data_IF_408472486124
#
_entry.id   IF_408472486124
#
_cell.length_a   1.000
_cell.length_b   1.000
_cell.length_c   1.000
_cell.angle_alpha   90.00
_cell.angle_beta   90.00
_cell.angle_gamma   90.00
#
_symmetry.space_group_name_H-M   'P 1'
#
loop_
_entity.id
_entity.type
_entity.pdbx_description
1 polymer ?
#
# COMPACT_ATOMS: atom_id res chain seq x y z
N UNK A 1 1.84 4.60 26.50
CA UNK A 1 2.85 5.60 25.84
C UNK A 1 3.65 6.63 26.79
N UNK A 2 5.14 6.35 26.79
CA UNK A 2 5.46 7.26 28.12
C UNK A 2 5.42 8.63 27.71
N UNK A 3 4.89 9.28 28.27
CA UNK A 3 5.53 11.09 27.71
C UNK A 3 6.65 11.41 28.56
N UNK A 4 8.04 11.65 27.65
CA UNK A 4 8.82 12.15 28.68
C UNK A 4 8.99 13.88 28.70
N UNK A 5 9.02 14.18 29.65
CA UNK A 5 8.61 15.97 30.02
C UNK A 5 10.16 16.13 29.91
N UNK A 6 10.61 17.04 29.18
CA UNK A 6 11.93 17.63 29.74
C UNK A 6 11.95 19.15 29.82
N UNK A 7 12.70 19.63 30.32
CA UNK A 7 12.50 20.53 31.18
C UNK A 7 13.01 21.68 30.32
N UNK A 8 12.81 23.48 30.13
CA UNK A 8 13.24 24.53 29.18
C UNK A 8 14.51 24.75 29.47
N UNK A 9 15.27 24.68 30.52
CA UNK A 9 17.15 24.15 30.74
C UNK A 9 17.46 23.14 29.66
N UNK A 10 17.16 22.03 29.82
CA UNK A 10 17.81 20.78 29.24
C UNK A 10 17.57 21.12 27.69
N UNK A 11 16.36 21.79 27.27
CA UNK A 11 16.23 21.82 25.35
C UNK A 11 16.48 23.07 25.26
N UNK A 12 17.02 24.03 26.01
CA UNK A 12 17.84 24.93 25.22
C UNK A 12 19.45 24.33 25.07
N UNK A 13 19.86 23.83 26.00
CA UNK A 13 21.01 23.32 25.80
C UNK A 13 21.14 22.37 24.84
N UNK A 14 20.06 21.78 24.33
CA UNK A 14 20.15 20.47 23.66
C UNK A 14 20.12 21.54 21.73
N UNK A 15 19.38 22.67 22.42
CA UNK A 15 19.33 23.59 20.70
C UNK A 15 20.41 24.42 20.71
N UNK A 16 21.44 24.54 21.63
CA UNK A 16 22.92 25.11 21.26
C UNK A 16 23.37 24.61 21.26
N UNK A 17 23.32 23.34 20.27
CA UNK A 17 24.48 22.32 19.77
C UNK A 17 23.51 22.20 18.17
N UNK A 18 22.55 22.78 18.31
CA UNK A 18 22.61 22.87 16.56
C UNK A 18 23.44 23.50 15.64
N UNK A 19 23.43 23.47 14.40
CA UNK A 19 24.10 24.10 13.33
C UNK A 19 23.19 24.66 12.07
N UNK A 20 23.49 25.33 11.54
CA UNK A 20 22.77 27.04 10.76
C UNK A 20 21.97 26.24 10.24
N UNK A 21 20.78 25.98 10.16
CA UNK A 21 19.88 25.73 9.05
C UNK A 21 19.04 23.83 9.61
N UNK A 22 19.54 23.78 10.98
CA UNK A 22 18.58 22.42 11.96
C UNK A 22 17.43 23.07 12.45
N UNK A 23 16.71 22.58 12.33
CA UNK A 23 15.14 22.43 13.46
C UNK A 23 15.85 21.93 14.93
N UNK A 24 15.04 22.39 15.79
CA UNK A 24 15.30 21.72 16.78
C UNK A 24 14.71 20.30 16.96
N UNK A 25 13.79 19.92 16.22
CA UNK A 25 13.37 18.22 15.84
C UNK A 25 15.17 17.58 15.88
N UNK A 26 15.30 17.93 14.63
CA UNK A 26 16.63 17.81 13.81
C UNK A 26 17.74 17.34 14.84
N UNK A 27 18.32 18.86 15.08
CA UNK A 27 19.22 18.85 16.51
C UNK A 27 18.79 17.64 18.23
N UNK A 28 17.45 16.95 18.37
CA UNK A 28 17.08 16.19 19.25
C UNK A 28 16.84 14.98 18.85
N UNK A 29 17.01 14.73 17.22
CA UNK A 29 16.75 13.35 16.61
C UNK A 29 18.51 12.84 16.64
N UNK A 30 19.61 13.72 16.06
CA UNK A 30 20.74 13.48 16.16
C UNK A 30 21.35 13.12 17.51
N UNK A 31 20.98 14.18 18.83
CA UNK A 31 21.47 13.89 19.96
C UNK A 31 20.96 12.51 20.82
N UNK A 32 19.98 12.17 20.32
CA UNK A 32 19.21 11.21 21.25
C UNK A 32 19.47 9.73 19.82
N UNK A 33 20.16 10.12 18.68
CA UNK A 33 20.43 8.70 18.18
C UNK A 33 19.22 8.14 17.68
N UNK A 34 18.29 8.85 16.80
CA UNK A 34 16.76 8.30 16.93
C UNK A 34 16.83 8.17 15.22
N UNK A 35 17.12 7.17 15.00
CA UNK A 35 17.12 6.37 13.49
C UNK A 35 16.19 6.92 13.09
N UNK A 36 16.46 7.61 11.48
CA UNK A 36 15.44 8.31 10.58
C UNK A 36 14.02 6.96 10.59
N UNK A 37 12.91 7.22 10.54
CA UNK A 37 12.02 6.39 10.70
C UNK A 37 12.56 6.00 9.15
N UNK A 38 12.93 4.90 8.55
CA UNK A 38 12.62 4.39 6.92
C UNK A 38 11.59 3.89 6.80
N UNK A 39 10.47 4.87 6.91
CA UNK A 39 9.43 4.84 6.10
C UNK A 39 9.81 5.84 5.03
N UNK A 40 10.91 5.22 4.03
CA UNK A 40 10.75 5.66 3.00
C UNK A 40 9.62 5.19 1.94
N UNK A 41 8.65 5.82 2.27
CA UNK A 41 7.81 5.85 1.21
C UNK A 41 8.06 5.37 -0.10
N UNK A 42 8.33 3.96 -0.60
CA UNK A 42 9.28 3.69 -1.46
C UNK A 42 7.94 3.99 -2.97
N UNK A 43 7.10 5.29 -3.00
CA UNK A 43 6.29 5.30 -3.58
C UNK A 43 6.50 5.22 -5.43
N UNK A 44 7.45 4.94 -5.37
CA UNK A 44 8.32 5.29 -6.94
C UNK A 44 8.57 3.79 -7.54
N UNK A 45 7.69 2.82 -7.25
CA UNK A 45 7.15 1.62 -8.20
C UNK A 45 6.08 2.32 -8.97
N UNK A 46 6.83 3.65 -9.69
CA UNK A 46 6.06 4.06 -11.08
C UNK A 46 5.42 2.68 -12.17
N UNK A 47 4.32 2.35 -12.06
CA UNK A 47 3.82 1.88 -12.72
C UNK A 47 4.34 1.55 -14.36
N UNK A 48 4.89 0.55 -15.04
CA UNK A 48 5.25 0.96 -16.50
C UNK A 48 4.19 0.48 -17.36
N UNK A 49 2.98 0.16 -16.50
CA UNK A 49 2.01 -0.52 -17.68
C UNK A 49 0.78 -0.01 -16.63
N UNK A 50 -0.32 0.58 -17.47
CA UNK A 50 -1.58 0.50 -16.64
C UNK A 50 -2.31 -0.60 -16.50
N UNK A 51 -3.18 -1.01 -15.38
CA UNK A 51 -3.72 -2.12 -15.05
C UNK A 51 -5.33 -1.68 -15.12
N UNK A 52 -6.59 -2.03 -15.79
CA UNK A 52 -8.00 -2.35 -15.36
C UNK A 52 -8.31 -3.41 -14.63
N UNK A 53 -8.99 -3.25 -13.58
CA UNK A 53 -9.76 -4.26 -13.41
C UNK A 53 -11.02 -4.03 -13.30
N UNK A 54 -12.05 -4.48 -13.39
CA UNK A 54 -13.61 -4.22 -13.57
C UNK A 54 -14.54 -5.73 -13.46
N UNK A 55 -15.34 -5.52 -12.80
CA UNK A 55 -16.62 -6.74 -12.11
C UNK A 55 -17.79 -6.24 -13.15
N UNK A 56 -18.36 -6.73 -14.07
CA UNK A 56 -19.05 -6.53 -15.21
C UNK A 56 -19.80 -7.94 -15.20
N UNK A 57 -21.49 -7.65 -15.53
CA UNK A 57 -21.89 -9.18 -15.47
C UNK A 57 -21.62 -10.20 -15.33
N UNK A 58 -21.37 -10.20 -13.81
CA UNK A 58 -20.95 -11.84 -12.74
C UNK A 58 -19.36 -12.04 -13.52
N UNK A 59 -18.80 -10.82 -14.04
CA UNK A 59 -17.67 -11.48 -14.55
C UNK A 59 -15.98 -10.43 -13.99
N UNK A 60 -15.22 -11.05 -13.67
CA UNK A 60 -14.00 -10.73 -13.45
C UNK A 60 -13.15 -10.20 -14.64
N UNK A 61 -12.68 -9.03 -15.09
CA UNK A 61 -11.96 -8.78 -15.82
C UNK A 61 -10.81 -7.71 -15.62
N UNK A 62 -9.42 -8.45 -16.00
CA UNK A 62 -8.77 -7.63 -15.71
C UNK A 62 -7.71 -7.17 -17.26
N UNK A 63 -7.44 -6.15 -17.37
CA UNK A 63 -6.76 -5.83 -18.81
C UNK A 63 -5.85 -4.75 -18.38
N UNK A 64 -4.33 -5.13 -19.20
CA UNK A 64 -3.31 -4.33 -19.05
C UNK A 64 -3.45 -3.38 -20.50
N UNK A 65 -2.76 -2.17 -20.11
CA UNK A 65 -2.44 -1.63 -21.39
C UNK A 65 -2.22 -1.55 -22.83
N UNK A 66 -1.03 -2.21 -22.55
CA UNK A 66 -0.33 -2.98 -23.63
C UNK A 66 -0.16 -4.53 -23.57
N UNK A 67 -0.76 -5.28 -22.88
CA UNK A 67 -0.98 -6.69 -23.31
C UNK A 67 -1.94 -7.76 -23.02
N UNK A 68 -1.34 -8.89 -22.15
CA UNK A 68 -2.51 -9.61 -22.04
C UNK A 68 -3.75 -9.03 -21.02
N UNK A 69 -4.97 -9.61 -21.22
CA UNK A 69 -6.03 -9.73 -20.50
C UNK A 69 -6.46 -10.88 -20.37
N UNK A 70 -7.71 -10.95 -19.30
CA UNK A 70 -7.93 -12.46 -18.78
C UNK A 70 -9.41 -11.78 -18.02
N UNK A 71 -9.93 -12.52 -18.33
CA UNK A 71 -11.28 -12.71 -17.95
C UNK A 71 -12.08 -14.34 -16.69
N UNK A 72 -12.83 -14.09 -15.44
CA UNK A 72 -12.93 -14.91 -15.16
C UNK A 72 -14.69 -14.93 -14.56
N UNK A 73 -15.15 -16.08 -14.41
CA UNK A 73 -16.75 -16.16 -14.29
C UNK A 73 -16.32 -16.13 -12.64
N UNK A 74 -17.61 -15.29 -12.07
CA UNK A 74 -17.38 -14.93 -10.65
C UNK A 74 -18.88 -16.27 -10.41
N UNK A 75 -18.51 -16.60 -9.31
CA UNK A 75 -19.31 -17.60 -8.22
C UNK A 75 -20.46 -16.68 -7.86
N UNK A 76 -21.36 -17.49 -7.57
CA UNK A 76 -22.59 -16.75 -6.42
C UNK A 76 -21.78 -16.25 -5.02
N UNK A 77 -22.22 -15.26 -4.89
CA UNK A 77 -21.50 -14.05 -3.67
C UNK A 77 -22.01 -15.00 -2.05
N UNK A 78 -22.53 -15.80 -2.23
CA UNK A 78 -22.31 -17.05 -1.30
C UNK A 78 -21.63 -17.97 -1.15
N UNK A 79 -20.78 -18.12 -2.91
CA UNK A 79 -19.52 -19.06 -2.36
C UNK A 79 -18.14 -18.56 -2.46
N UNK A 80 -18.48 -18.53 -0.93
CA UNK A 80 -16.67 -17.86 -0.23
C UNK A 80 -15.73 -18.85 -0.73
N UNK A 81 -15.81 -20.23 -1.20
CA UNK A 81 -14.48 -20.75 -1.15
C UNK A 81 -14.17 -20.38 -2.96
N UNK A 82 -15.28 -20.44 -3.76
CA UNK A 82 -14.98 -20.11 -4.97
C UNK A 82 -14.41 -19.07 -5.59
N UNK A 83 -15.12 -17.94 -4.66
CA UNK A 83 -14.53 -16.22 -5.06
C UNK A 83 -12.89 -16.31 -4.39
N UNK A 84 -12.80 -17.31 -3.62
CA UNK A 84 -11.43 -17.19 -3.27
C UNK A 84 -10.19 -17.77 -3.97
N UNK A 85 -11.05 -18.92 -5.08
CA UNK A 85 -9.89 -19.65 -5.59
C UNK A 85 -9.53 -18.03 -7.15
N UNK A 86 -10.81 -17.55 -7.89
CA UNK A 86 -10.68 -16.58 -9.18
C UNK A 86 -10.29 -15.79 -8.34
N UNK A 87 -10.34 -15.01 -6.92
CA UNK A 87 -9.55 -13.85 -6.79
C UNK A 87 -7.95 -14.48 -6.51
N UNK A 88 -7.37 -15.60 -5.69
CA UNK A 88 -6.13 -16.07 -5.81
C UNK A 88 -5.28 -15.72 -7.60
N UNK A 89 -6.24 -17.08 -8.43
CA UNK A 89 -6.10 -16.97 -9.99
C UNK A 89 -5.81 -15.54 -10.10
N UNK A 90 -6.64 -14.60 -10.33
CA UNK A 90 -6.68 -13.43 -10.64
C UNK A 90 -5.21 -12.16 -10.11
N UNK A 91 -5.34 -12.71 -9.05
CA UNK A 91 -3.59 -11.91 -8.21
C UNK A 91 -2.90 -12.56 -8.89
N UNK A 92 -2.69 -14.20 -9.22
CA UNK A 92 -1.29 -14.79 -9.73
C UNK A 92 -0.97 -14.13 -11.10
N UNK A 93 -2.22 -14.09 -12.08
CA UNK A 93 -2.00 -13.50 -13.40
C UNK A 93 -1.27 -11.88 -13.62
N UNK A 94 -2.42 -11.21 -12.52
CA UNK A 94 -1.59 -9.71 -12.06
C UNK A 94 -0.51 -9.67 -12.05
N UNK A 95 0.34 -10.56 -10.57
CA UNK A 95 1.68 -10.55 -10.41
C UNK A 95 2.77 -11.49 -11.89
N UNK A 96 2.13 -12.49 -12.18
CA UNK A 96 2.93 -12.66 -13.33
C UNK A 96 3.13 -11.92 -14.78
N UNK A 97 2.43 -10.95 -14.51
CA UNK A 97 2.72 -9.59 -15.58
C UNK A 97 2.87 -8.58 -15.12
N UNK A 98 3.07 -8.35 -14.14
CA UNK A 98 4.06 -7.15 -13.62
C UNK A 98 2.95 -6.32 -12.90
N UNK A 99 1.90 -6.67 -12.44
CA UNK A 99 1.25 -5.89 -11.39
C UNK A 99 1.96 -5.35 -10.09
N UNK A 100 1.85 -4.04 -9.84
CA UNK A 100 2.71 -3.31 -8.65
C UNK A 100 1.40 -3.67 -7.60
N UNK A 101 2.00 -3.63 -6.22
CA UNK A 101 0.90 -3.96 -4.76
C UNK A 101 -0.36 -2.88 -5.24
N UNK A 102 0.25 -1.82 -5.78
CA UNK A 102 -1.46 -0.51 -5.81
C UNK A 102 -2.30 -0.95 -6.72
N UNK A 103 -1.81 -1.82 -8.12
CA UNK A 103 -2.22 -2.35 -8.96
C UNK A 103 -3.57 -3.62 -8.03
N UNK A 104 -2.14 -4.33 -7.54
CA UNK A 104 -3.21 -5.41 -6.58
C UNK A 104 -4.33 -5.16 -5.90
N UNK A 105 -3.91 -4.24 -5.03
CA UNK A 105 -5.13 -4.02 -3.83
C UNK A 105 -6.12 -2.84 -5.02
N UNK A 106 -5.95 -2.71 -5.92
CA UNK A 106 -6.97 -2.17 -6.97
C UNK A 106 -7.91 -3.08 -7.30
N UNK A 107 -7.58 -4.08 -8.14
CA UNK A 107 -8.30 -5.40 -8.21
C UNK A 107 -9.23 -5.68 -6.96
N UNK A 108 -9.09 -5.99 -5.93
CA UNK A 108 -9.30 -6.96 -4.55
C UNK A 108 -10.07 -5.78 -4.47
N UNK A 109 -9.90 -4.45 -4.61
CA UNK A 109 -10.94 -3.24 -4.19
C UNK A 109 -12.39 -3.17 -5.31
N UNK A 110 -12.63 -3.51 -6.56
CA UNK A 110 -12.75 -3.71 -7.33
C UNK A 110 -14.45 -4.66 -7.31
N UNK A 111 -13.00 -6.35 -6.61
CA UNK A 111 -14.18 -7.54 -5.92
C UNK A 111 -15.07 -6.66 -5.31
N UNK A 112 -14.72 -6.32 -4.14
CA UNK A 112 -15.24 -6.29 -2.76
C UNK A 112 -16.48 -4.89 -3.68
N UNK A 113 -15.90 -4.26 -4.14
CA UNK A 113 -16.90 -2.68 -4.35
C UNK A 113 -18.40 -3.18 -5.51
N UNK A 114 -18.01 -4.84 -6.06
CA UNK A 114 -19.00 -5.43 -6.79
C UNK A 114 -19.89 -6.00 -5.71
N UNK A 115 -19.58 -6.08 -4.17
CA UNK A 115 -19.98 -6.81 -3.52
C UNK A 115 -20.18 -8.40 -3.26
N UNK A 116 -18.59 -8.78 -3.61
CA UNK A 116 -17.99 -9.74 -3.41
C UNK A 116 -16.75 -9.82 -2.28
N UNK A 117 -18.05 -9.87 -1.01
CA UNK A 117 -16.90 -9.78 0.13
C UNK A 117 -16.63 -11.22 1.10
N UNK A 118 -15.12 -10.92 1.14
CA UNK A 118 -14.15 -12.08 1.47
C UNK A 118 -14.15 -11.40 3.32
N UNK A 119 -14.82 -12.04 4.13
CA UNK A 119 -14.52 -12.17 5.74
C UNK A 119 -13.30 -13.13 5.51
N UNK A 120 -12.29 -12.54 6.20
CA UNK A 120 -11.22 -13.05 6.57
C UNK A 120 -11.47 -14.48 7.46
#
# INVERSE_FOLDING_TARGET
MRTIRISQEVWNAIAERGKFGETPDDVLRRVFKIKPNDRSNSRNRRTNRRMSAKVEHGELSIVFSNGPSKRWPLPLKDDKKELRIVRDTAVAFAEEHGATDGQLKALLKAINSAGYYLTK
#
